data_IF_478884973919
#
_entry.id   IF_478884973919
#
_cell.length_a   1.000
_cell.length_b   1.000
_cell.length_c   1.000
_cell.angle_alpha   90.00
_cell.angle_beta   90.00
_cell.angle_gamma   90.00
#
_symmetry.space_group_name_H-M   'P 1'
#
loop_
_entity.id
_entity.type
_entity.pdbx_description
1 polymer ?
#
# COMPACT_ATOMS: atom_id res chain seq x y z
N UNK A 1 -16.28 23.46 -21.95
CA UNK A 1 -16.55 22.24 -21.85
C UNK A 1 -15.74 22.11 -20.57
N UNK A 2 -16.60 21.62 -19.05
CA UNK A 2 -15.54 21.32 -18.19
C UNK A 2 -14.42 19.98 -17.84
N UNK A 3 -13.81 20.08 -17.87
CA UNK A 3 -12.09 19.00 -17.84
C UNK A 3 -13.19 17.95 -16.98
N UNK A 4 -13.47 17.03 -17.63
CA UNK A 4 -13.84 15.94 -17.11
C UNK A 4 -12.97 15.60 -15.87
N UNK A 5 -12.88 15.31 -14.63
CA UNK A 5 -11.96 15.24 -13.40
C UNK A 5 -11.60 14.36 -13.74
N UNK A 6 -10.48 13.56 -14.29
CA UNK A 6 -9.40 12.05 -14.70
C UNK A 6 -9.31 11.35 -13.28
N UNK A 7 -10.15 10.13 -13.51
CA UNK A 7 -9.75 9.35 -12.33
C UNK A 7 -8.47 8.43 -12.72
N UNK A 8 -7.70 8.41 -11.56
CA UNK A 8 -5.94 7.59 -11.76
C UNK A 8 -6.66 6.21 -11.27
N UNK A 9 -7.48 5.71 -10.06
CA UNK A 9 -7.81 4.86 -9.52
C UNK A 9 -8.77 4.16 -9.37
N UNK A 10 -9.32 2.88 -8.88
CA UNK A 10 -10.38 1.93 -8.09
C UNK A 10 -9.13 1.57 -7.13
N UNK A 11 -10.86 1.31 -5.98
CA UNK A 11 -10.42 0.92 -4.52
C UNK A 11 -10.45 -0.65 -4.96
N UNK A 12 -9.98 -0.95 -3.49
CA UNK A 12 -9.56 -2.52 -3.68
C UNK A 12 -10.61 -3.24 -4.19
N UNK A 13 -11.92 -3.28 -3.88
CA UNK A 13 -13.11 -3.97 -3.89
C UNK A 13 -12.87 -4.29 -5.27
N UNK A 14 -12.69 -3.82 -6.51
CA UNK A 14 -12.53 -4.13 -8.08
C UNK A 14 -11.67 -4.97 -8.18
N UNK A 15 -10.52 -5.05 -7.33
CA UNK A 15 -9.84 -6.29 -7.66
C UNK A 15 -9.73 -7.60 -6.70
N UNK A 16 -10.34 -7.33 -5.40
CA UNK A 16 -11.00 -8.42 -4.18
C UNK A 16 -12.04 -9.53 -4.83
N UNK A 17 -12.34 -8.96 -5.67
CA UNK A 17 -13.92 -10.09 -6.72
C UNK A 17 -13.10 -11.17 -7.30
N UNK A 18 -11.96 -10.91 -8.10
CA UNK A 18 -11.37 -11.60 -8.80
C UNK A 18 -10.01 -11.88 -7.94
N UNK A 19 -9.26 -11.39 -7.55
CA UNK A 19 -8.16 -11.66 -5.79
C UNK A 19 -8.08 -12.53 -4.77
N UNK A 20 -9.49 -13.23 -4.39
CA UNK A 20 -10.01 -13.69 -3.73
C UNK A 20 -10.77 -14.98 -3.65
N UNK A 21 -11.15 -15.81 -2.44
CA UNK A 21 -11.95 -17.16 -2.72
C UNK A 21 -10.43 -18.25 -3.57
N UNK A 22 -9.27 -18.02 -3.40
CA UNK A 22 -8.77 -19.22 -3.84
C UNK A 22 -8.05 -19.67 -2.78
N UNK A 23 -7.76 -21.28 -3.60
CA UNK A 23 -7.51 -22.08 -2.53
C UNK A 23 -6.33 -22.80 -3.02
N UNK A 24 -5.04 -23.17 -1.95
CA UNK A 24 -3.89 -23.79 -2.83
C UNK A 24 -4.12 -25.32 -2.75
N UNK A 25 -3.29 -25.96 -3.22
CA UNK A 25 -3.53 -27.37 -3.58
C UNK A 25 -3.44 -28.03 -2.09
N UNK A 26 -2.36 -27.68 -1.20
CA UNK A 26 -2.93 -27.86 0.08
C UNK A 26 -4.45 -27.76 0.79
N UNK A 27 -5.03 -26.98 0.37
CA UNK A 27 -6.09 -26.65 0.71
C UNK A 27 -5.97 -25.05 1.75
N UNK A 28 -4.81 -24.48 2.02
CA UNK A 28 -4.78 -23.18 2.28
C UNK A 28 -5.79 -22.55 1.64
N UNK A 29 -6.29 -21.23 2.73
CA UNK A 29 -6.95 -20.23 1.49
C UNK A 29 -5.58 -19.31 1.30
N UNK A 30 -5.70 -18.82 -0.34
CA UNK A 30 -4.72 -17.70 -0.71
C UNK A 30 -5.14 -16.51 -1.17
N UNK A 31 -6.14 -16.16 -0.27
CA UNK A 31 -7.04 -14.76 -1.17
C UNK A 31 -6.40 -13.86 -1.07
N UNK A 32 -5.39 -12.92 -2.23
CA UNK A 32 -5.03 -11.93 -2.03
C UNK A 32 -5.41 -10.69 -1.31
N UNK A 33 -6.97 -10.38 -1.67
CA UNK A 33 -7.68 -9.59 -1.00
C UNK A 33 -7.84 -9.71 0.49
N UNK A 34 -8.10 -10.74 1.26
CA UNK A 34 -8.08 -10.88 2.08
C UNK A 34 -7.46 -11.03 3.30
N UNK A 35 -6.33 -11.73 2.63
CA UNK A 35 -5.02 -10.82 2.85
C UNK A 35 -4.27 -9.82 3.47
N UNK A 36 -4.94 -9.03 2.10
CA UNK A 36 -4.29 -7.53 2.13
C UNK A 36 -4.94 -6.85 3.14
N UNK A 37 -6.69 -6.78 3.25
CA UNK A 37 -7.18 -6.35 3.82
C UNK A 37 -6.80 -5.96 5.48
N UNK A 38 -6.40 -7.18 5.73
CA UNK A 38 -6.25 -7.33 7.13
C UNK A 38 -4.80 -6.91 7.95
N UNK A 39 -3.78 -6.38 6.84
CA UNK A 39 -3.09 -5.68 7.15
C UNK A 39 -2.63 -4.33 7.44
N UNK A 40 -1.43 -4.24 8.06
CA UNK A 40 -1.57 -2.18 8.02
C UNK A 40 -1.63 -1.91 7.06
N UNK A 41 -0.85 -2.17 6.08
CA UNK A 41 -1.08 -1.41 4.35
C UNK A 41 -2.29 -0.93 3.86
N UNK A 42 -2.92 -2.29 4.23
CA UNK A 42 -5.12 -1.85 4.49
C UNK A 42 -5.94 -0.76 5.15
N UNK A 43 -5.12 -0.74 6.33
CA UNK A 43 -5.62 0.31 7.24
C UNK A 43 -4.48 1.49 7.40
N UNK A 44 -4.12 2.09 7.23
CA UNK A 44 -2.66 2.98 7.11
C UNK A 44 -3.17 3.73 7.59
N UNK A 45 -4.28 4.39 6.75
CA UNK A 45 -5.45 5.46 7.19
C UNK A 45 -6.12 5.37 8.62
N UNK A 46 -6.70 3.83 8.59
CA UNK A 46 -7.27 3.67 10.25
C UNK A 46 -6.65 3.63 10.96
N UNK A 47 -5.58 3.71 11.10
CA UNK A 47 -4.56 3.49 12.41
C UNK A 47 -4.68 4.78 13.09
N UNK A 48 -5.85 4.33 14.39
CA UNK A 48 -5.71 5.78 15.18
C UNK A 48 -4.16 6.32 16.13
N UNK A 49 -3.35 5.50 16.09
CA UNK A 49 -1.95 5.81 16.17
C UNK A 49 -1.27 7.18 15.29
N UNK A 50 -1.56 6.61 14.29
CA UNK A 50 -0.99 7.41 13.14
C UNK A 50 -1.96 8.58 13.08
N UNK A 51 -3.32 8.80 13.33
CA UNK A 51 -3.87 9.48 13.18
C UNK A 51 -3.83 10.51 14.19
N UNK A 52 -3.66 10.04 16.01
CA UNK A 52 -3.21 10.89 16.59
C UNK A 52 -1.99 11.90 16.60
N UNK A 53 -1.22 10.94 16.06
CA UNK A 53 0.27 11.33 15.49
C UNK A 53 0.32 12.66 14.68
N UNK A 54 -0.05 12.59 13.38
CA UNK A 54 -0.64 13.60 12.48
C UNK A 54 -1.25 14.50 13.50
N UNK A 55 -2.53 14.44 14.26
CA UNK A 55 -3.26 15.32 15.09
C UNK A 55 -2.45 16.23 15.93
N UNK A 56 -1.66 15.67 16.27
CA UNK A 56 -0.32 16.30 17.49
C UNK A 56 0.63 16.84 16.99
N UNK A 57 1.02 16.71 15.61
CA UNK A 57 1.94 17.54 14.82
C UNK A 57 0.95 19.24 14.32
N UNK A 58 -0.05 18.42 13.34
CA UNK A 58 -1.11 19.74 13.57
C UNK A 58 -1.30 20.76 14.67
N UNK A 59 -1.61 20.09 16.00
CA UNK A 59 -2.15 21.00 17.12
C UNK A 59 -0.50 21.62 17.47
N UNK A 60 0.42 21.15 17.72
CA UNK A 60 1.62 21.78 17.64
C UNK A 60 2.04 23.16 16.61
N UNK A 61 1.71 22.66 14.89
CA UNK A 61 2.10 23.57 13.97
C UNK A 61 0.88 23.82 13.00
N UNK A 62 0.13 24.77 13.32
CA UNK A 62 -1.07 25.01 13.36
C UNK A 62 -1.04 25.78 11.61
N UNK A 63 0.23 26.38 12.03
CA UNK A 63 0.07 27.22 10.22
C UNK A 63 0.54 26.61 9.20
N UNK A 64 1.31 25.37 9.59
CA UNK A 64 1.88 23.93 8.77
C UNK A 64 0.70 23.01 8.35
N UNK A 65 -0.44 22.95 9.11
CA UNK A 65 -1.13 21.30 8.97
C UNK A 65 -1.33 21.41 7.26
N UNK A 66 -1.38 22.20 6.64
CA UNK A 66 -1.14 21.99 5.17
C UNK A 66 -0.39 20.96 4.55
N UNK A 67 1.20 21.46 4.87
CA UNK A 67 2.39 20.50 4.81
C UNK A 67 2.22 19.79 5.24
N UNK A 68 2.34 19.11 6.69
CA UNK A 68 1.91 18.04 7.36
C UNK A 68 1.29 16.87 7.01
N UNK A 69 -0.25 17.24 6.58
CA UNK A 69 -1.03 16.56 5.80
C UNK A 69 -1.35 16.21 4.72
N UNK A 70 -0.54 16.40 4.00
CA UNK A 70 0.33 16.40 3.01
C UNK A 70 1.11 15.53 2.63
N UNK A 71 2.26 15.28 3.34
CA UNK A 71 3.54 14.66 3.63
C UNK A 71 3.06 13.23 4.37
N UNK A 72 1.97 13.43 5.21
CA UNK A 72 1.31 12.35 6.21
C UNK A 72 0.77 11.44 4.93
N UNK A 73 -0.16 11.91 4.37
CA UNK A 73 -1.03 11.47 3.52
C UNK A 73 -0.56 10.90 2.00
N UNK A 74 0.50 11.06 1.82
CA UNK A 74 1.72 10.51 1.17
C UNK A 74 1.34 9.30 0.75
N UNK A 75 1.99 8.57 1.87
CA UNK A 75 2.08 7.25 2.57
C UNK A 75 1.34 6.52 2.96
N UNK A 76 0.33 7.40 3.79
CA UNK A 76 -0.71 6.28 4.51
C UNK A 76 -2.36 6.51 3.68
N UNK A 77 -2.51 7.61 2.83
CA UNK A 77 -3.81 7.51 1.78
C UNK A 77 -3.46 8.23 0.63
N UNK A 78 -2.00 6.97 0.30
CA UNK A 78 -1.58 7.05 -1.29
C UNK A 78 -2.50 7.56 -2.18
N UNK A 79 -3.44 7.05 -2.63
CA UNK A 79 -4.26 6.95 -3.71
C UNK A 79 -5.29 8.57 -3.59
N UNK A 80 -5.52 9.15 -2.96
CA UNK A 80 -6.22 10.46 -2.90
C UNK A 80 -5.49 11.29 -2.89
N UNK A 81 -3.98 11.35 -1.97
CA UNK A 81 -2.68 12.28 -2.13
C UNK A 81 -2.79 12.45 -3.96
N UNK A 82 -2.45 10.96 -4.10
CA UNK A 82 -1.62 11.73 -5.54
C UNK A 82 -2.89 12.29 -5.98
N UNK A 83 -4.80 11.73 -6.03
CA UNK A 83 -5.52 12.40 -6.71
C UNK A 83 -5.37 14.10 -6.88
N UNK A 84 -5.24 14.65 -5.13
CA UNK A 84 -5.14 15.51 -5.34
C UNK A 84 -4.20 16.20 -5.97
N UNK A 85 -2.57 15.69 -5.97
CA UNK A 85 -1.85 16.52 -6.57
C UNK A 85 -2.08 16.32 -8.07
N UNK A 86 -2.49 15.23 -8.50
CA UNK A 86 -2.82 15.20 -10.64
C UNK A 86 -3.76 16.32 -11.09
N UNK A 87 -4.86 16.42 -10.03
CA UNK A 87 -6.48 16.92 -10.61
C UNK A 87 -6.37 18.21 -9.95
N UNK A 88 -5.16 19.30 -10.02
CA UNK A 88 -5.13 20.37 -9.94
C UNK A 88 -5.85 20.84 -8.81
N UNK A 89 -6.74 20.27 -7.10
CA UNK A 89 -6.99 20.03 -6.22
C UNK A 89 -5.79 20.35 -5.00
N UNK A 90 -4.43 20.28 -4.92
CA UNK A 90 -3.35 20.73 -4.73
C UNK A 90 -2.83 19.65 -3.53
N UNK A 91 -2.77 20.12 -2.09
CA UNK A 91 -2.29 19.55 -1.46
C UNK A 91 -2.94 17.96 -1.23
N UNK A 92 -2.63 16.75 0.03
CA UNK A 92 -3.01 15.63 0.28
C UNK A 92 -4.00 16.42 1.59
N UNK A 93 -5.10 15.86 2.18
CA UNK A 93 -5.69 16.14 3.61
C UNK A 93 -5.83 15.17 4.30
N UNK A 94 -5.65 14.99 5.50
CA UNK A 94 -5.98 13.78 6.15
C UNK A 94 -7.03 14.02 7.32
N UNK A 95 -7.48 14.99 7.52
CA UNK A 95 -9.05 14.97 8.84
C UNK A 95 -10.16 14.98 7.69
N UNK A 96 -9.84 15.96 6.81
CA UNK A 96 -11.36 16.15 5.76
C UNK A 96 -11.45 14.88 5.23
N UNK A 97 -10.72 14.05 4.84
CA UNK A 97 -10.63 12.59 3.95
C UNK A 97 -11.26 11.69 4.65
N UNK A 98 -11.16 12.12 6.00
CA UNK A 98 -11.89 10.61 7.01
C UNK A 98 -12.85 10.70 7.36
N UNK A 99 -13.26 12.14 7.70
CA UNK A 99 -14.89 13.09 7.80
C UNK A 99 -15.53 12.72 6.53
N UNK A 100 -15.38 13.38 5.55
CA UNK A 100 -16.34 12.77 3.96
C UNK A 100 -16.00 11.49 4.12
N UNK A 101 -15.25 10.55 4.75
CA UNK A 101 -15.37 8.75 4.20
C UNK A 101 -14.81 8.98 2.67
N UNK A 102 -13.73 9.31 2.56
CA UNK A 102 -13.27 9.39 1.16
C UNK A 102 -12.88 8.09 1.03
N UNK A 103 -13.23 7.34 0.24
CA UNK A 103 -12.94 5.81 -0.08
C UNK A 103 -11.71 5.50 -0.50
N UNK A 104 -11.03 6.19 -1.46
CA UNK A 104 -9.85 6.17 -2.16
C UNK A 104 -8.44 6.46 -0.85
N UNK A 105 -8.89 7.22 -0.17
CA UNK A 105 -8.11 8.05 1.24
C UNK A 105 -8.14 6.33 2.07
N UNK A 106 -9.14 6.01 2.63
CA UNK A 106 -9.65 4.90 3.68
C UNK A 106 -9.13 3.64 2.83
N UNK A 107 -9.25 3.22 1.70
CA UNK A 107 -8.43 2.38 1.07
C UNK A 107 -7.24 1.71 1.53
N UNK A 108 -6.37 2.77 2.31
CA UNK A 108 -5.23 2.65 2.59
C UNK A 108 -4.29 2.86 1.30
N UNK A 109 -2.74 1.74 1.71
CA UNK A 109 -1.97 1.53 0.58
C UNK A 109 -2.55 0.33 -0.41
N UNK A 110 -3.53 0.57 -1.29
CA UNK A 110 -4.35 -0.55 -1.69
C UNK A 110 -3.42 -0.99 -3.14
N UNK A 111 -4.04 -1.79 -4.16
CA UNK A 111 -3.83 -2.84 -4.69
C UNK A 111 -3.09 -1.63 -6.34
N UNK A 112 -4.37 -0.76 -6.37
CA UNK A 112 -4.24 0.41 -7.35
C UNK A 112 -2.98 1.14 -7.62
N UNK A 113 -2.84 1.62 -6.27
CA UNK A 113 -1.55 2.19 -5.98
C UNK A 113 -0.06 1.22 -6.39
N UNK A 114 -0.26 0.75 -5.58
CA UNK A 114 1.29 -0.50 -5.83
C UNK A 114 1.39 -0.94 -7.18
N UNK A 115 0.52 -1.52 -7.40
CA UNK A 115 0.95 -2.40 -8.95
C UNK A 115 1.08 -0.74 -10.16
N UNK A 116 0.60 0.21 -9.73
CA UNK A 116 0.54 1.20 -10.61
C UNK A 116 2.05 1.76 -10.83
N UNK A 117 2.81 1.34 -10.14
CA UNK A 117 4.19 2.36 -9.97
C UNK A 117 5.09 1.90 -10.80
N UNK A 118 5.74 2.92 -11.52
CA UNK A 118 6.92 1.80 -13.09
C UNK A 118 7.66 1.92 -12.29
N UNK A 119 9.07 1.46 -12.46
CA UNK A 119 10.38 0.81 -12.08
C UNK A 119 11.04 2.39 -12.35
N UNK A 120 10.61 3.31 -13.25
CA UNK A 120 11.37 4.76 -13.22
C UNK A 120 11.48 5.11 -11.67
N UNK A 121 12.91 5.94 -11.84
CA UNK A 121 13.63 6.00 -10.11
C UNK A 121 13.49 5.49 -9.10
N UNK A 122 12.70 3.98 -9.32
CA UNK A 122 12.99 2.85 -7.55
C UNK A 122 14.40 3.37 -7.47
N UNK A 123 14.47 3.23 -5.91
CA UNK A 123 15.79 3.37 -5.87
C UNK A 123 17.13 4.58 -5.34
N UNK A 124 16.41 5.44 -6.22
CA UNK A 124 16.94 7.30 -6.11
C UNK A 124 16.52 7.64 -4.74
N UNK A 125 17.22 8.62 -4.49
CA UNK A 125 16.64 9.69 -3.55
C UNK A 125 15.11 10.17 -4.23
N UNK A 126 14.97 10.94 -5.60
CA UNK A 126 13.43 11.13 -5.84
C UNK A 126 12.51 10.47 -5.55
N UNK A 127 12.89 8.81 -5.39
CA UNK A 127 11.62 8.24 -5.16
C UNK A 127 11.14 7.79 -3.62
N UNK A 128 11.80 8.09 -2.74
CA UNK A 128 11.97 8.62 -1.46
C UNK A 128 10.41 9.44 -1.13
N UNK A 129 10.21 9.18 0.22
CA UNK A 129 8.80 10.12 0.83
C UNK A 129 7.53 10.03 0.04
N UNK A 130 7.47 9.10 -0.65
CA UNK A 130 6.31 8.38 -1.90
C UNK A 130 6.79 9.11 -3.03
N UNK A 131 7.80 9.83 -3.34
CA UNK A 131 8.35 10.23 -4.52
C UNK A 131 8.13 9.09 -5.79
N UNK A 132 7.22 8.08 -5.72
CA UNK A 132 6.93 7.09 -7.02
C UNK A 132 6.22 7.50 -8.26
N UNK A 133 6.79 7.07 -9.14
CA UNK A 133 6.12 7.52 -10.67
C UNK A 133 4.92 6.61 -11.43
N UNK A 134 4.07 7.32 -11.16
CA UNK A 134 2.97 6.54 -11.84
C UNK A 134 2.27 7.29 -13.08
N UNK A 135 2.24 6.33 -14.01
CA UNK A 135 1.25 7.01 -15.40
C UNK A 135 0.50 8.06 -15.01
N UNK A 136 0.47 9.39 -15.65
CA UNK A 136 -0.80 9.98 -15.35
C UNK A 136 -1.44 10.68 -16.83
N UNK A 137 -0.61 10.09 -18.21
CA UNK A 137 -1.01 10.35 -19.37
C UNK A 137 -2.64 9.10 -19.80
N UNK A 138 -2.48 8.60 -19.51
CA UNK A 138 -3.71 7.02 -19.80
C UNK A 138 -5.15 7.16 -19.27
N UNK A 139 -5.82 6.61 -19.40
CA UNK A 139 -7.73 7.13 -18.54
C UNK A 139 -7.26 5.36 -18.04
N UNK A 140 -8.03 5.81 -17.30
CA UNK A 140 -8.74 3.99 -16.67
C UNK A 140 -9.20 3.09 -18.02
N UNK A 141 -8.72 2.34 -18.07
CA UNK A 141 -8.90 0.61 -18.80
C UNK A 141 -7.81 0.82 -20.14
N UNK A 142 -7.16 1.85 -19.84
CA UNK A 142 -5.65 1.93 -20.64
C UNK A 142 -4.42 2.15 -19.83
N UNK A 143 -4.47 2.36 -18.51
CA UNK A 143 -3.54 2.23 -17.40
C UNK A 143 -3.14 0.69 -17.48
N UNK A 144 -1.56 0.54 -16.91
CA UNK A 144 -0.99 -0.49 -17.34
C UNK A 144 -0.64 -0.68 -15.50
N UNK A 145 -0.96 -2.11 -15.08
CA UNK A 145 -1.18 -2.30 -13.43
C UNK A 145 0.02 -3.65 -13.44
N UNK A 146 0.77 -3.59 -12.58
CA UNK A 146 2.20 -4.26 -13.30
C UNK A 146 1.96 -6.02 -11.86
N UNK A 147 2.16 -7.08 -12.39
CA UNK A 147 2.76 -8.17 -11.51
C UNK A 147 3.78 -9.07 -12.23
N UNK A 148 4.34 -10.05 -11.31
CA UNK A 148 5.56 -10.23 -11.63
C UNK A 148 5.48 -11.46 -12.85
N UNK A 149 4.37 -11.78 -13.73
CA UNK A 149 4.01 -12.76 -14.73
C UNK A 149 3.46 -12.25 -15.93
N UNK A 150 3.91 -12.78 -16.76
CA UNK A 150 3.07 -12.15 -18.13
C UNK A 150 1.46 -12.81 -17.93
N UNK A 151 0.37 -12.30 -18.49
CA UNK A 151 -1.17 -12.34 -18.70
C UNK A 151 -0.90 -12.53 -20.12
N UNK A 152 -1.49 -13.69 -21.13
CA UNK A 152 -2.19 -13.35 -22.17
C UNK A 152 -3.07 -12.48 -22.45
N UNK A 153 -3.32 -12.60 -23.99
CA UNK A 153 -4.35 -11.32 -24.33
C UNK A 153 -5.82 -11.66 -23.58
N UNK A 154 -6.20 -12.60 -23.33
CA UNK A 154 -7.86 -13.52 -23.20
C UNK A 154 -8.05 -13.06 -21.67
N UNK A 155 -7.08 -13.22 -20.76
CA UNK A 155 -7.24 -12.70 -19.32
C UNK A 155 -6.63 -10.81 -19.10
N UNK A 156 -5.76 -10.46 -20.10
CA UNK A 156 -5.69 -9.16 -20.05
C UNK A 156 -7.08 -8.21 -20.68
N UNK A 157 -7.92 -8.97 -21.41
CA UNK A 157 -9.07 -8.24 -21.97
C UNK A 157 -10.45 -8.60 -20.47
N UNK A 158 -9.99 -9.14 -20.05
CA UNK A 158 -11.05 -10.04 -18.66
C UNK A 158 -10.80 -8.90 -17.64
N UNK A 159 -9.50 -8.55 -17.56
CA UNK A 159 -9.24 -7.59 -16.16
C UNK A 159 -9.59 -6.00 -16.84
N UNK A 160 -9.05 -6.11 -18.31
CA UNK A 160 -9.46 -4.66 -18.63
C UNK A 160 -10.72 -4.03 -18.73
N UNK A 161 -11.43 -5.16 -18.78
CA UNK A 161 -12.69 -5.11 -18.67
C UNK A 161 -14.12 -4.90 -17.19
N UNK A 162 -13.07 -5.59 -16.43
CA UNK A 162 -14.14 -5.99 -15.37
C UNK A 162 -13.15 -4.58 -14.25
N UNK A 163 -11.95 -4.28 -14.10
CA UNK A 163 -10.96 -3.64 -13.57
C UNK A 163 -10.46 -2.10 -14.32
N UNK A 164 -10.44 -2.36 -15.41
CA UNK A 164 -10.06 -1.03 -16.33
C UNK A 164 -8.42 -0.32 -15.71
N UNK A 165 -7.75 -1.63 -15.78
CA UNK A 165 -6.05 -1.91 -15.64
C UNK A 165 -6.24 -2.99 -17.05
N UNK A 166 -4.75 -2.71 -17.18
CA UNK A 166 -4.06 -3.44 -18.42
C UNK A 166 -3.02 -4.64 -17.73
N UNK A 167 -2.64 -5.56 -17.43
CA UNK A 167 -2.04 -6.50 -16.26
C UNK A 167 -0.81 -6.85 -17.20
N UNK A 168 0.39 -6.16 -17.11
CA UNK A 168 1.46 -6.27 -17.25
C UNK A 168 2.68 -6.69 -16.50
N UNK A 169 3.60 -7.72 -17.25
CA UNK A 169 4.78 -8.33 -16.31
C UNK A 169 5.75 -7.04 -15.97
N UNK A 170 5.87 -7.04 -14.74
CA UNK A 170 7.10 -5.98 -14.45
C UNK A 170 7.89 -6.34 -13.03
N UNK A 171 9.10 -6.93 -13.47
CA UNK A 171 9.83 -7.36 -12.15
C UNK A 171 10.21 -6.83 -11.01
N UNK A 172 10.41 -4.80 -11.53
CA UNK A 172 10.10 -4.15 -10.20
C UNK A 172 9.75 -4.52 -9.26
N UNK A 173 8.42 -5.06 -9.00
CA UNK A 173 7.27 -5.45 -8.05
C UNK A 173 7.87 -6.26 -7.22
N UNK A 174 8.92 -7.09 -7.67
CA UNK A 174 9.75 -8.08 -6.26
C UNK A 174 10.63 -7.62 -6.36
N UNK A 175 11.32 -5.91 -6.75
CA UNK A 175 12.93 -5.21 -5.74
C UNK A 175 12.25 -4.41 -4.54
N UNK A 176 13.53 -4.71 -3.83
CA UNK A 176 12.85 -3.90 -2.65
C UNK A 176 12.80 -2.48 -2.14
N UNK A 177 13.42 -1.61 -3.23
CA UNK A 177 13.35 -0.18 -4.01
C UNK A 177 12.12 -0.17 -4.11
N UNK A 178 10.53 -0.99 -4.94
CA UNK A 178 9.52 -0.55 -4.64
C UNK A 178 8.83 -0.20 -2.96
N UNK A 179 9.59 -0.98 -2.24
CA UNK A 179 9.20 -0.77 -1.38
C UNK A 179 9.88 0.62 -0.37
N UNK A 180 10.79 0.92 -0.91
CA UNK A 180 11.64 2.13 -0.53
C UNK A 180 11.08 3.99 -0.65
N UNK A 181 10.07 3.14 -1.74
CA UNK A 181 9.21 4.68 -1.91
C UNK A 181 8.51 5.12 -0.81
N UNK A 182 7.80 4.34 0.29
CA UNK A 182 7.14 4.79 1.46
C UNK A 182 8.16 4.48 3.07
N UNK A 183 8.85 3.47 2.77
CA UNK A 183 10.27 2.94 3.69
C UNK A 183 11.18 3.79 3.62
N UNK A 184 11.30 4.56 3.29
CA UNK A 184 12.75 5.99 3.38
C UNK A 184 11.92 6.89 3.49
N UNK A 185 11.44 7.80 4.91
CA UNK A 185 10.82 8.52 4.89
C UNK A 185 11.98 9.80 5.46
N UNK A 186 11.33 11.11 4.76
CA UNK A 186 12.45 11.78 5.18
C UNK A 186 11.14 13.30 5.62
N UNK A 187 11.19 13.85 6.56
CA UNK A 187 10.31 15.03 7.05
C UNK A 187 10.76 15.98 7.64
N UNK A 188 10.31 17.60 7.03
CA UNK A 188 10.80 19.10 6.81
C UNK A 188 10.84 18.97 8.69
N UNK A 189 11.42 19.04 9.27
CA UNK A 189 11.71 19.44 11.16
C UNK A 189 11.18 21.45 11.30
N UNK A 190 10.28 21.13 12.06
CA UNK A 190 9.80 22.62 11.89
C UNK A 190 10.60 23.31 13.72
N UNK A 191 10.32 24.70 14.08
CA UNK A 191 10.09 25.07 14.96
C UNK A 191 9.66 25.66 15.57
N UNK A 192 9.61 25.95 16.63
CA UNK A 192 8.08 26.53 17.69
C UNK A 192 7.33 27.41 17.10
N UNK A 193 7.82 28.31 15.86
CA UNK A 193 7.40 29.01 14.80
C UNK A 193 6.36 28.52 13.60
N UNK A 194 7.07 27.58 13.62
CA UNK A 194 6.30 26.60 12.17
C UNK A 194 7.29 26.59 11.14
N UNK A 195 8.67 27.07 10.69
CA UNK A 195 9.68 27.33 10.33
C UNK A 195 10.40 26.15 10.24
N UNK A 196 10.87 25.94 8.34
CA UNK A 196 11.56 24.79 8.36
C UNK A 196 13.36 24.58 9.02
N UNK A 197 13.80 24.10 10.05
CA UNK A 197 15.09 24.13 10.24
C UNK A 197 16.15 23.14 10.10
N UNK A 198 15.42 22.10 9.38
CA UNK A 198 16.42 20.91 8.54
C UNK A 198 15.52 19.66 8.29
N UNK A 199 15.94 18.79 7.66
CA UNK A 199 15.28 17.30 7.11
C UNK A 199 15.93 15.99 8.64
N UNK A 200 14.90 15.66 8.71
CA UNK A 200 14.97 14.82 9.57
C UNK A 200 14.62 13.21 8.87
N UNK A 201 15.50 12.57 9.01
CA UNK A 201 15.28 10.95 8.71
C UNK A 201 14.29 10.58 9.60
N UNK A 202 13.47 10.65 9.06
CA UNK A 202 11.63 9.66 10.21
C UNK A 202 12.42 8.04 10.55
N UNK A 203 12.13 7.91 9.27
CA UNK A 203 12.10 6.47 9.29
C UNK A 203 12.99 6.02 8.00
N UNK A 204 13.94 5.52 8.06
CA UNK A 204 15.37 4.91 7.28
C UNK A 204 15.32 3.24 6.87
N UNK A 205 14.54 2.35 7.10
CA UNK A 205 14.76 1.08 7.29
C UNK A 205 15.02 0.64 6.11
N UNK A 206 14.37 1.30 4.89
CA UNK A 206 15.20 0.56 3.44
C UNK A 206 16.90 0.93 3.57
N UNK A 207 17.55 1.80 4.10
CA UNK A 207 18.93 2.59 4.18
C UNK A 207 19.53 2.13 5.42
N UNK A 208 19.03 1.23 6.18
CA UNK A 208 19.35 0.33 7.57
C UNK A 208 18.96 -0.99 6.58
N UNK A 209 18.68 -1.62 5.82
CA UNK A 209 18.54 -2.69 4.90
C UNK A 209 19.29 -2.55 4.52
N UNK A 210 19.97 -1.15 3.13
CA UNK A 210 20.77 -1.18 2.08
C UNK A 210 22.34 -1.66 3.11
N UNK A 211 22.56 -1.32 4.09
CA UNK A 211 23.63 -1.42 5.25
C UNK A 211 23.78 -2.56 6.27
N UNK A 212 23.28 -3.61 5.61
CA UNK A 212 22.91 -4.52 6.63
C UNK A 212 23.19 -6.21 5.16
N UNK A 213 23.83 -7.08 6.12
CA UNK A 213 23.91 -8.61 5.38
C UNK A 213 22.74 -8.71 4.44
N UNK A 214 21.48 -8.18 4.86
CA UNK A 214 20.43 -8.69 4.39
C UNK A 214 20.41 -8.58 2.84
N UNK A 215 20.48 -7.18 2.46
CA UNK A 215 20.81 -6.52 1.08
C UNK A 215 21.20 -7.53 0.17
N UNK A 216 22.05 -8.42 0.46
CA UNK A 216 22.22 -9.21 -0.84
C UNK A 216 21.78 -10.81 -0.51
N UNK A 217 21.26 -11.12 0.31
CA UNK A 217 20.70 -12.26 0.72
C UNK A 217 19.08 -12.09 0.54
N UNK A 218 18.14 -11.02 1.43
CA UNK A 218 16.86 -11.29 1.53
C UNK A 218 16.39 -9.72 0.90
N UNK A 219 15.83 -10.03 0.08
CA UNK A 219 14.37 -8.28 -0.50
C UNK A 219 14.10 -8.19 0.68
N UNK A 220 12.91 -7.45 0.58
CA UNK A 220 12.06 -6.75 1.65
C UNK A 220 10.65 -7.90 1.17
N UNK A 221 10.26 -8.13 -0.08
CA UNK A 221 9.36 -9.16 -0.30
C UNK A 221 9.43 -10.35 0.13
N UNK A 222 10.77 -10.52 0.17
CA UNK A 222 11.12 -12.22 0.76
C UNK A 222 10.92 -12.86 2.03
N UNK A 223 11.04 -11.71 2.89
CA UNK A 223 10.63 -11.77 4.44
C UNK A 223 8.81 -11.19 4.54
N UNK A 224 8.62 -10.38 3.70
CA UNK A 224 7.20 -9.75 4.43
C UNK A 224 5.87 -9.69 3.19
N UNK A 225 6.70 -10.33 2.47
CA UNK A 225 5.27 -10.91 1.63
C UNK A 225 5.95 -12.63 1.00
N UNK A 226 6.10 -13.57 1.83
CA UNK A 226 6.51 -15.05 1.83
C UNK A 226 6.50 -15.58 0.80
N UNK A 227 7.08 -15.97 -0.65
CA UNK A 227 6.17 -16.79 -1.63
C UNK A 227 5.62 -18.53 -1.20
N UNK A 228 4.50 -18.58 -1.69
CA UNK A 228 3.89 -20.15 -1.44
C UNK A 228 4.79 -21.00 -2.18
N UNK A 229 5.01 -22.53 -1.34
CA UNK A 229 6.25 -23.44 -1.78
C UNK A 229 5.50 -23.62 -3.72
N UNK A 230 3.99 -24.13 -3.23
CA UNK A 230 3.36 -24.72 -4.52
C UNK A 230 2.76 -23.32 -5.38
N UNK A 231 2.58 -24.42 -6.68
CA UNK A 231 2.15 -23.33 -8.00
C UNK A 231 1.14 -22.21 -7.51
N UNK A 232 0.48 -21.64 -7.07
CA UNK A 232 -0.96 -21.00 -7.31
C UNK A 232 -1.78 -20.16 -8.25
N UNK A 233 -2.77 -20.21 -7.95
CA UNK A 233 -3.44 -18.98 -9.38
C UNK A 233 -3.22 -17.67 -8.25
N UNK A 234 -3.40 -17.15 -9.47
CA UNK A 234 -3.04 -15.82 -8.39
C UNK A 234 -4.93 -15.00 -9.10
N UNK A 235 -5.72 -15.57 -9.14
CA UNK A 235 -6.92 -15.31 -9.46
C UNK A 235 -8.29 -16.00 -9.76
N UNK A 236 -8.92 -15.79 -9.08
CA UNK A 236 -10.41 -17.30 -9.06
C UNK A 236 -10.98 -17.33 -10.02
N UNK A 237 -10.88 -16.05 -11.20
CA UNK A 237 -11.74 -15.92 -12.85
C UNK A 237 -10.65 -16.44 -13.79
N UNK A 238 -10.53 -17.06 -14.13
CA UNK A 238 -9.67 -18.06 -15.32
C UNK A 238 -8.42 -17.97 -14.83
N UNK A 239 -8.46 -18.44 -13.45
CA UNK A 239 -6.58 -18.39 -12.84
C UNK A 239 -5.94 -19.37 -13.21
N UNK A 240 -5.12 -19.41 -13.27
CA UNK A 240 -4.12 -20.28 -13.76
C UNK A 240 -2.72 -20.54 -12.87
N UNK A 241 -2.42 -21.81 -12.13
CA UNK A 241 -1.48 -21.86 -11.50
C UNK A 241 0.02 -21.07 -12.18
N UNK A 242 0.59 -20.62 -11.35
CA UNK A 242 2.08 -19.47 -11.49
C UNK A 242 3.20 -20.40 -9.92
N UNK A 243 4.34 -19.97 -10.39
CA UNK A 243 5.30 -20.06 -9.74
C UNK A 243 5.48 -18.85 -8.56
N UNK A 244 6.07 -19.05 -7.29
CA UNK A 244 6.72 -17.65 -6.83
C UNK A 244 5.19 -16.53 -6.71
N UNK A 245 4.28 -17.31 -5.90
CA UNK A 245 3.13 -16.67 -5.09
C UNK A 245 3.59 -16.18 -4.47
N UNK A 246 3.64 -14.58 -4.56
CA UNK A 246 3.89 -13.77 -3.42
C UNK A 246 2.67 -13.45 -2.28
N UNK A 247 2.91 -14.04 -1.14
CA UNK A 247 1.91 -14.02 -0.11
C UNK A 247 1.25 -12.15 0.11
N UNK A 248 0.39 -12.08 0.14
CA UNK A 248 0.28 -10.20 0.60
C UNK A 248 -0.14 -10.32 1.87
N UNK A 249 0.71 -10.62 3.18
CA UNK A 249 0.70 -10.49 4.34
C UNK A 249 1.01 -9.49 5.32
N UNK A 250 2.28 -8.88 4.31
CA UNK A 250 2.88 -7.85 4.96
C UNK A 250 2.91 -7.51 6.09
N UNK A 251 3.79 -8.92 6.43
CA UNK A 251 3.83 -9.34 7.90
C UNK A 251 4.99 -8.14 8.41
N UNK A 252 4.33 -8.01 9.60
CA UNK A 252 5.32 -6.93 10.63
C UNK A 252 5.73 -7.08 11.90
N UNK A 253 6.05 -6.08 12.79
CA UNK A 253 6.40 -6.49 14.14
C UNK A 253 4.71 -6.17 15.13
N UNK A 254 3.57 -5.09 14.32
CA UNK A 254 2.67 -4.54 15.20
C UNK A 254 1.52 -5.22 15.10
N UNK A 255 1.70 -6.61 16.05
CA UNK A 255 0.35 -7.42 16.45
C UNK A 255 -0.82 -6.27 17.71
N UNK A 256 0.08 -5.45 18.53
CA UNK A 256 -0.90 -4.74 19.19
C UNK A 256 -1.89 -3.93 18.49
N UNK A 257 -1.33 -3.06 17.63
CA UNK A 257 -2.34 -2.22 16.22
C UNK A 257 -3.27 -2.88 15.70
N UNK A 258 -2.75 -4.58 15.35
CA UNK A 258 -3.84 -5.56 14.12
C UNK A 258 -4.81 -5.86 15.23
N UNK A 259 -4.53 -6.15 16.77
CA UNK A 259 -5.64 -6.45 17.74
C UNK A 259 -6.46 -5.27 18.20
N UNK A 260 -5.69 -4.02 17.98
CA UNK A 260 -6.65 -2.65 18.58
C UNK A 260 -7.70 -2.53 17.48
N UNK A 261 -7.16 -2.61 16.15
CA UNK A 261 -7.89 -2.83 14.66
C UNK A 261 -8.83 -3.67 14.63
N UNK A 262 -8.77 -4.87 15.23
CA UNK A 262 -10.10 -5.82 15.44
C UNK A 262 -11.43 -5.30 16.23
N UNK A 263 -10.68 -4.96 17.59
CA UNK A 263 -11.29 -4.75 19.14
C UNK A 263 -12.35 -3.45 18.41
N UNK A 264 -11.71 -2.37 18.02
CA UNK A 264 -12.32 -1.35 17.65
C UNK A 264 -12.63 -0.92 16.06
N UNK A 265 -12.87 -2.65 15.26
CA UNK A 265 -13.38 -2.26 13.61
C UNK A 265 -14.74 -2.04 13.32
N UNK A 266 -15.79 -1.40 14.02
CA UNK A 266 -16.72 -1.04 13.45
C UNK A 266 -16.34 0.68 13.49
N UNK A 267 -15.48 0.77 14.55
CA UNK A 267 -15.74 2.28 14.68
C UNK A 267 -14.66 3.23 14.11
N UNK A 268 -13.55 2.20 13.83
CA UNK A 268 -12.38 2.36 12.80
C UNK A 268 -12.75 2.42 11.38
N UNK A 269 -13.97 1.43 10.82
CA UNK A 269 -14.47 1.45 9.81
C UNK A 269 -13.64 0.37 9.02
N UNK A 270 -13.06 -0.28 9.75
CA UNK A 270 -11.91 -1.84 9.06
C UNK A 270 -12.83 -2.26 8.36
N UNK A 271 -12.46 -3.10 7.26
CA UNK A 271 -13.38 -3.60 6.10
C UNK A 271 -12.91 -5.46 6.50
N UNK A 272 -11.70 -5.67 6.96
CA UNK A 272 -10.97 -7.13 7.37
C UNK A 272 -12.50 -7.81 8.42
N UNK A 273 -12.59 -8.90 8.08
CA UNK A 273 -13.29 -9.45 9.33
C UNK A 273 -12.50 -9.90 10.47
N UNK A 274 -13.15 -10.46 11.40
CA UNK A 274 -12.97 -10.29 12.78
C UNK A 274 -11.43 -11.69 12.62
N UNK A 275 -12.25 -12.67 12.10
CA UNK A 275 -11.37 -13.66 12.00
C UNK A 275 -9.71 -13.50 11.31
N UNK A 276 -10.01 -13.16 10.14
CA UNK A 276 -8.63 -12.32 9.00
C UNK A 276 -7.70 -12.10 10.02
N UNK A 277 -8.23 -10.50 10.81
CA UNK A 277 -7.14 -10.24 11.57
C UNK A 277 -6.60 -10.55 12.75
N UNK A 278 -7.64 -11.81 13.50
CA UNK A 278 -7.45 -12.07 14.45
C UNK A 278 -5.99 -13.34 13.82
N UNK A 279 -6.57 -13.81 12.70
CA UNK A 279 -5.51 -15.01 12.14
C UNK A 279 -4.38 -14.45 11.78
N UNK A 280 -3.94 -12.98 11.50
CA UNK A 280 -3.17 -11.58 11.34
C UNK A 280 -2.49 -11.28 12.87
N UNK A 281 -2.81 -11.12 13.52
CA UNK A 281 -2.34 -11.44 14.80
C UNK A 281 -1.80 -12.44 15.34
N UNK A 282 -2.36 -13.59 14.99
CA UNK A 282 -1.80 -15.07 15.69
C UNK A 282 -0.61 -15.33 14.78
N UNK A 283 -0.75 -14.91 13.78
CA UNK A 283 0.37 -15.15 12.91
C UNK A 283 1.86 -14.22 13.31
N UNK A 284 1.67 -12.65 13.52
CA UNK A 284 2.86 -12.32 13.50
C UNK A 284 2.84 -12.18 14.98
N UNK A 285 2.30 -12.40 15.69
CA UNK A 285 2.95 -13.13 17.28
C UNK A 285 3.60 -14.48 17.23
N UNK A 286 3.42 -15.47 16.37
CA UNK A 286 3.64 -16.55 16.09
C UNK A 286 5.64 -16.19 15.31
N UNK A 287 5.49 -15.24 14.54
CA UNK A 287 6.88 -15.28 14.23
C UNK A 287 7.52 -14.25 14.67
N UNK A 288 7.45 -13.14 15.65
CA UNK A 288 7.71 -12.93 16.57
C UNK A 288 8.63 -13.74 17.54
N UNK A 289 7.93 -14.39 17.80
CA UNK A 289 8.30 -15.68 19.02
C UNK A 289 9.72 -16.58 18.36
N UNK A 290 9.35 -16.49 17.27
CA UNK A 290 10.32 -18.00 16.57
C UNK A 290 11.21 -17.35 15.63
N UNK A 291 11.21 -15.84 15.16
CA UNK A 291 12.52 -15.74 14.29
C UNK A 291 13.03 -14.03 14.93
N UNK A 292 13.75 -14.26 15.66
CA UNK A 292 14.66 -12.89 16.27
C UNK A 292 15.89 -13.49 15.93
#
# INVERSE_FOLDING_TARGET
MQAQEQAFFHTSDQCIACHSGMVAQSGQDISIGYTWRASMMANSARDPYWQAGVRREVMDHPEAQAAIEDTCSTCHMPMARFHAANSGTGMGTVFENLSSGNNLALDGVSCAVRHQIRSDNLGDESSFTGGFVIDTDQVLGERQIFGPHSVDIGRQAVMQSAGQFIPTEGSHVQQSELCATCHTLFTESLNEAGEEVGLLPEQVPYHEWLQSEYRSTRSCQSCHMPELVEDAPISSVLGQPRPAFSQHIFRGGNAFMLGLLNKYRGELGVTALPQELEATVQSTRAFLSTET
#
